data_IF_191027350306
#
_entry.id   IF_191027350306
#
_cell.length_a   1.000
_cell.length_b   1.000
_cell.length_c   1.000
_cell.angle_alpha   90.00
_cell.angle_beta   90.00
_cell.angle_gamma   90.00
#
_symmetry.space_group_name_H-M   'P 1'
#
loop_
_entity.id
_entity.type
_entity.pdbx_description
1 polymer ?
#
# COMPACT_ATOMS: atom_id res chain seq x y z
N UNK A 1 3.90 -30.15 -7.17
CA UNK A 1 5.09 -29.38 -6.28
C UNK A 1 4.98 -28.01 -5.74
N UNK A 2 4.69 -27.65 -5.37
CA UNK A 2 4.12 -26.13 -5.42
C UNK A 2 5.21 -25.37 -4.39
N UNK A 3 5.97 -25.96 -4.10
CA UNK A 3 7.26 -25.71 -2.77
C UNK A 3 8.57 -25.25 -3.61
N UNK A 4 8.83 -25.53 -4.97
CA UNK A 4 10.00 -25.55 -5.37
C UNK A 4 10.45 -23.82 -5.78
N UNK A 5 11.37 -23.35 -5.30
CA UNK A 5 11.78 -22.23 -6.40
C UNK A 5 12.28 -22.31 -8.21
N UNK A 6 12.60 -20.99 -8.06
CA UNK A 6 12.61 -20.85 -9.87
C UNK A 6 14.30 -21.32 -10.30
N UNK A 7 15.00 -20.88 -8.82
CA UNK A 7 16.56 -21.44 -9.42
C UNK A 7 16.53 -23.03 -9.25
N UNK A 8 15.75 -23.77 -8.33
CA UNK A 8 15.28 -25.43 -8.58
C UNK A 8 14.44 -25.88 -9.80
N UNK A 9 13.57 -25.53 -9.89
CA UNK A 9 13.05 -25.32 -11.30
C UNK A 9 13.48 -25.35 -12.75
N UNK A 10 14.40 -24.20 -12.82
CA UNK A 10 15.72 -23.80 -13.78
C UNK A 10 16.84 -25.12 -14.19
N UNK A 11 18.02 -25.55 -12.89
CA UNK A 11 18.15 -26.60 -12.38
C UNK A 11 17.45 -27.94 -13.42
N UNK A 12 16.54 -27.92 -12.80
CA UNK A 12 15.56 -29.64 -13.30
C UNK A 12 15.70 -29.61 -14.78
N UNK A 13 15.05 -27.90 -15.36
CA UNK A 13 14.99 -27.77 -16.59
C UNK A 13 16.35 -27.77 -17.74
N UNK A 14 17.36 -27.35 -17.22
CA UNK A 14 18.52 -27.64 -17.37
C UNK A 14 19.26 -29.28 -17.36
N UNK A 15 18.57 -30.00 -16.50
CA UNK A 15 19.25 -31.00 -16.58
C UNK A 15 18.17 -32.19 -17.11
N UNK A 16 17.22 -32.07 -17.66
CA UNK A 16 16.63 -32.74 -18.49
C UNK A 16 16.90 -32.68 -20.23
N UNK A 17 17.56 -31.03 -20.40
CA UNK A 17 18.47 -31.15 -21.50
C UNK A 17 19.66 -31.55 -21.65
N UNK A 18 20.24 -32.49 -20.57
CA UNK A 18 21.30 -33.56 -20.59
C UNK A 18 21.10 -35.07 -21.46
N UNK A 19 19.33 -35.52 -21.21
CA UNK A 19 19.23 -36.91 -21.24
C UNK A 19 19.08 -37.07 -22.80
N UNK A 20 20.22 -37.87 -23.24
CA UNK A 20 20.79 -38.52 -24.51
C UNK A 20 20.07 -39.49 -25.21
N UNK A 21 19.57 -40.38 -24.15
CA UNK A 21 18.76 -41.11 -24.36
C UNK A 21 17.26 -41.59 -23.45
N UNK A 22 16.36 -42.41 -24.25
CA UNK A 22 15.27 -42.71 -23.32
C UNK A 22 14.43 -43.71 -23.76
N UNK A 23 15.10 -44.57 -22.82
CA UNK A 23 14.85 -46.08 -23.04
C UNK A 23 15.99 -46.73 -24.10
N UNK A 24 15.37 -47.20 -25.30
CA UNK A 24 16.20 -48.23 -25.90
C UNK A 24 16.52 -47.13 -26.97
N UNK A 25 16.02 -45.67 -27.12
CA UNK A 25 16.05 -44.78 -28.73
C UNK A 25 16.92 -43.56 -27.52
N UNK A 26 17.95 -42.95 -28.71
CA UNK A 26 18.26 -42.06 -28.49
C UNK A 26 17.19 -40.60 -28.90
N UNK A 27 17.22 -39.89 -27.59
CA UNK A 27 16.20 -38.63 -27.75
C UNK A 27 17.31 -37.26 -27.56
N UNK A 28 16.85 -36.25 -28.26
CA UNK A 28 17.67 -35.15 -27.95
C UNK A 28 16.28 -34.03 -27.50
N UNK A 29 16.65 -33.69 -26.17
CA UNK A 29 15.69 -32.91 -25.16
C UNK A 29 15.71 -31.87 -25.19
N UNK A 30 14.63 -30.86 -25.62
CA UNK A 30 15.13 -29.10 -25.52
C UNK A 30 14.11 -28.74 -24.17
N UNK A 31 14.62 -27.52 -23.56
CA UNK A 31 13.34 -27.17 -22.66
C UNK A 31 12.95 -26.02 -23.82
N UNK A 32 11.49 -25.95 -24.41
CA UNK A 32 11.58 -24.34 -24.90
C UNK A 32 10.96 -23.26 -24.40
N UNK A 33 10.27 -23.78 -23.00
CA UNK A 33 10.00 -22.48 -21.83
C UNK A 33 9.79 -23.06 -20.45
N UNK A 34 10.14 -22.07 -19.37
CA UNK A 34 9.75 -22.94 -18.17
C UNK A 34 8.97 -21.85 -17.68
N UNK A 35 7.61 -22.03 -17.14
CA UNK A 35 6.46 -21.10 -17.35
C UNK A 35 5.99 -21.59 -15.97
N UNK A 36 5.70 -19.74 -14.91
CA UNK A 36 5.07 -20.41 -13.50
C UNK A 36 3.53 -20.63 -13.69
N UNK A 37 3.17 -21.81 -13.33
CA UNK A 37 1.77 -22.47 -13.48
C UNK A 37 0.76 -21.60 -13.01
N UNK A 38 1.07 -20.33 -11.63
CA UNK A 38 0.64 -20.11 -10.94
C UNK A 38 0.26 -18.70 -11.53
N UNK A 39 0.67 -18.00 -12.46
CA UNK A 39 0.35 -16.68 -13.09
C UNK A 39 -0.36 -16.74 -14.40
N UNK A 40 -0.58 -18.09 -15.32
CA UNK A 40 -1.52 -18.61 -16.10
C UNK A 40 -2.94 -19.53 -15.31
N UNK A 41 -2.53 -19.90 -14.02
CA UNK A 41 -4.29 -19.96 -13.09
C UNK A 41 -4.64 -18.59 -13.05
N UNK A 42 -3.38 -17.62 -12.40
CA UNK A 42 -4.29 -16.76 -11.83
C UNK A 42 -4.83 -16.19 -13.13
N UNK A 43 -4.52 -15.80 -14.11
CA UNK A 43 -5.10 -15.18 -15.38
C UNK A 43 -6.42 -15.92 -15.83
N UNK A 44 -6.00 -17.03 -16.17
CA UNK A 44 -7.47 -18.29 -16.25
C UNK A 44 -8.72 -17.50 -15.00
N UNK A 45 -8.46 -17.68 -14.03
CA UNK A 45 -9.20 -17.06 -12.76
C UNK A 45 -9.81 -16.05 -13.05
N UNK A 46 -8.95 -15.02 -12.97
CA UNK A 46 -9.21 -13.27 -13.32
C UNK A 46 -10.10 -13.43 -14.71
N UNK A 47 -10.02 -13.98 -15.74
CA UNK A 47 -11.11 -13.85 -17.00
C UNK A 47 -12.42 -14.70 -16.86
N UNK A 48 -11.86 -15.76 -16.04
CA UNK A 48 -13.37 -16.22 -15.70
C UNK A 48 -13.97 -15.41 -14.14
N UNK A 49 -13.62 -14.87 -13.61
CA UNK A 49 -14.18 -14.01 -12.88
C UNK A 49 -14.58 -12.74 -13.58
N UNK A 50 -14.58 -12.50 -14.63
CA UNK A 50 -14.37 -10.77 -15.11
C UNK A 50 -15.55 -11.29 -16.25
N UNK A 51 -15.72 -12.66 -16.87
CA UNK A 51 -16.92 -13.35 -17.98
C UNK A 51 -18.33 -13.32 -16.68
N UNK A 52 -17.76 -14.10 -15.29
CA UNK A 52 -18.71 -14.39 -14.54
C UNK A 52 -19.60 -13.37 -14.09
N UNK A 53 -18.74 -12.06 -13.76
CA UNK A 53 -19.13 -11.30 -13.16
C UNK A 53 -20.10 -10.23 -14.72
N UNK A 54 -19.52 -10.37 -15.57
CA UNK A 54 -20.21 -9.60 -16.67
C UNK A 54 -21.69 -10.55 -16.93
N UNK A 55 -21.77 -11.41 -17.03
CA UNK A 55 -23.07 -12.17 -16.76
C UNK A 55 -23.92 -12.47 -15.33
N UNK A 56 -23.36 -11.91 -14.21
CA UNK A 56 -24.27 -11.37 -13.28
C UNK A 56 -25.05 -10.07 -13.66
N UNK A 57 -24.04 -8.73 -14.20
CA UNK A 57 -24.42 -7.78 -14.04
C UNK A 57 -25.90 -7.64 -15.27
N UNK A 58 -25.60 -8.72 -16.19
CA UNK A 58 -26.11 -8.62 -17.46
C UNK A 58 -27.62 -9.43 -17.13
N UNK A 59 -27.29 -10.00 -16.05
CA UNK A 59 -28.54 -10.76 -15.84
C UNK A 59 -29.71 -10.49 -14.80
N UNK A 60 -28.88 -10.03 -13.53
CA UNK A 60 -29.27 -10.16 -12.13
C UNK A 60 -30.30 -8.90 -11.42
N UNK A 61 -31.33 -9.46 -11.18
CA UNK A 61 -32.41 -8.30 -9.94
C UNK A 61 -31.64 -7.95 -8.82
N UNK A 62 -32.01 -6.71 -8.48
CA UNK A 62 -31.27 -6.07 -7.29
C UNK A 62 -30.98 -6.63 -6.32
N UNK A 63 -30.86 -8.04 -6.06
CA UNK A 63 -30.54 -8.47 -4.57
C UNK A 63 -28.88 -9.37 -4.44
N UNK A 64 -28.04 -9.10 -5.56
CA UNK A 64 -26.68 -9.29 -5.77
C UNK A 64 -25.69 -8.19 -5.66
N UNK A 65 -26.16 -7.33 -4.79
CA UNK A 65 -24.91 -6.33 -4.58
C UNK A 65 -24.08 -6.65 -4.11
N UNK A 66 -24.00 -7.44 -2.80
CA UNK A 66 -23.28 -8.07 -1.92
C UNK A 66 -22.08 -9.39 -2.69
N UNK A 67 -22.64 -10.32 -3.13
CA UNK A 67 -22.15 -11.20 -4.23
C UNK A 67 -21.06 -10.70 -5.23
N UNK A 68 -21.85 -9.31 -6.21
CA UNK A 68 -21.07 -8.40 -7.01
C UNK A 68 -19.93 -7.56 -6.13
N UNK A 69 -19.87 -7.53 -4.87
CA UNK A 69 -18.75 -6.75 -4.77
C UNK A 69 -17.65 -7.37 -4.19
N UNK A 70 -17.94 -8.63 -3.20
CA UNK A 70 -17.40 -9.73 -2.86
C UNK A 70 -16.23 -10.46 -4.32
N UNK A 71 -17.20 -10.68 -5.48
CA UNK A 71 -16.26 -10.88 -6.74
C UNK A 71 -15.55 -9.93 -7.11
N UNK A 72 -15.74 -8.99 -7.38
CA UNK A 72 -15.30 -7.59 -7.48
C UNK A 72 -14.05 -6.82 -6.45
N UNK A 73 -14.02 -7.45 -5.53
CA UNK A 73 -13.22 -7.53 -4.46
C UNK A 73 -12.08 -8.61 -4.84
N UNK A 74 -12.80 -9.76 -5.11
CA UNK A 74 -11.31 -10.63 -5.38
C UNK A 74 -10.72 -9.97 -6.41
N UNK A 75 -11.29 -10.01 -7.70
CA UNK A 75 -10.34 -9.55 -8.96
C UNK A 75 -9.64 -8.76 -8.84
N UNK A 76 -9.89 -7.77 -7.49
CA UNK A 76 -9.12 -6.50 -7.41
C UNK A 76 -7.61 -7.00 -6.88
N UNK A 77 -8.02 -8.47 -5.57
CA UNK A 77 -6.97 -8.45 -4.82
C UNK A 77 -5.88 -9.45 -5.94
N UNK A 78 -6.36 -9.41 -7.02
CA UNK A 78 -5.89 -10.22 -8.27
C UNK A 78 -5.17 -9.01 -9.41
N UNK A 79 -5.58 -7.95 -8.91
CA UNK A 79 -5.30 -6.81 -9.83
C UNK A 79 -3.85 -5.97 -9.17
N UNK A 80 -3.28 -6.69 -7.53
CA UNK A 80 -2.12 -5.81 -6.95
C UNK A 80 -1.18 -6.70 -7.54
N UNK A 81 -0.17 -5.74 -7.90
CA UNK A 81 1.17 -6.10 -8.14
C UNK A 81 2.12 -6.10 -6.92
N UNK A 82 3.81 -6.24 -7.58
CA UNK A 82 5.02 -6.22 -6.41
C UNK A 82 5.69 -5.37 -7.02
N UNK A 83 5.73 -3.94 -6.65
CA UNK A 83 7.08 -3.57 -7.46
C UNK A 83 8.28 -3.63 -6.37
N UNK A 84 9.14 -3.38 -7.53
CA UNK A 84 10.65 -3.04 -7.27
C UNK A 84 11.09 -3.70 -5.91
N UNK A 85 12.92 -3.63 -5.29
CA UNK A 85 13.02 -4.52 -4.65
C UNK A 85 12.40 -5.05 -3.43
N UNK A 86 11.84 -3.80 -2.76
CA UNK A 86 11.01 -3.84 -1.94
C UNK A 86 9.53 -5.07 -1.85
N UNK A 87 9.45 -4.99 -2.79
CA UNK A 87 7.81 -5.85 -3.01
C UNK A 87 7.02 -5.42 -3.15
N UNK A 88 6.98 -3.83 -3.20
CA UNK A 88 5.63 -3.18 -2.42
C UNK A 88 4.49 -3.28 -3.52
N UNK A 89 3.14 -3.14 -2.70
CA UNK A 89 1.90 -3.32 -2.87
C UNK A 89 1.19 -2.58 -3.80
N UNK A 90 1.33 -2.46 -4.95
CA UNK A 90 0.93 -1.47 -5.93
C UNK A 90 -0.22 -2.08 -7.45
N UNK A 91 -0.86 -0.66 -7.70
CA UNK A 91 -1.33 -0.94 -8.98
C UNK A 91 -1.02 -0.74 -10.37
N UNK A 92 -1.55 -1.83 -10.95
CA UNK A 92 -0.89 -2.22 -12.31
C UNK A 92 -0.69 -1.22 -13.51
N UNK A 93 -0.95 0.16 -13.08
CA UNK A 93 -0.32 1.57 -14.13
C UNK A 93 0.68 2.11 -13.30
N UNK A 94 0.95 1.88 -12.15
CA UNK A 94 2.20 2.65 -11.18
C UNK A 94 3.69 3.03 -12.27
N UNK A 95 3.87 1.85 -13.25
CA UNK A 95 4.91 2.28 -14.10
C UNK A 95 4.64 3.98 -15.12
N UNK A 96 3.08 3.33 -15.84
CA UNK A 96 2.33 3.79 -17.08
C UNK A 96 2.21 5.20 -16.66
N UNK A 97 2.00 6.08 -15.71
CA UNK A 97 1.38 7.15 -15.38
C UNK A 97 2.54 7.81 -14.43
N UNK A 98 2.89 9.12 -14.83
CA UNK A 98 3.61 10.55 -14.66
C UNK A 98 3.43 10.61 -13.01
N UNK A 99 1.87 10.57 -12.69
CA UNK A 99 2.18 10.90 -11.53
C UNK A 99 1.64 9.66 -10.23
N UNK A 100 1.80 9.36 -9.45
CA UNK A 100 1.57 8.31 -8.30
C UNK A 100 0.93 8.59 -7.35
N UNK A 101 0.10 7.47 -6.37
CA UNK A 101 -0.11 7.69 -5.09
C UNK A 101 0.49 6.51 -4.06
N UNK A 102 1.04 7.62 -3.05
CA UNK A 102 1.82 6.57 -2.41
C UNK A 102 1.42 6.78 -1.23
N UNK A 103 0.42 5.49 -0.50
CA UNK A 103 -0.20 4.97 0.74
C UNK A 103 0.64 4.17 1.79
N UNK A 104 -0.44 4.03 2.96
CA UNK A 104 0.39 2.98 3.74
C UNK A 104 0.77 1.84 3.54
N UNK A 105 -0.17 0.99 3.33
CA UNK A 105 -0.64 0.08 3.37
C UNK A 105 -1.23 -0.16 2.11
N UNK A 106 -1.46 -2.13 2.66
CA UNK A 106 -1.88 -2.89 1.06
C UNK A 106 -3.47 -2.38 1.36
N UNK A 107 -4.11 -2.40 2.40
CA UNK A 107 -5.43 -1.96 2.60
C UNK A 107 -5.97 -0.81 1.89
N UNK A 108 -4.96 0.17 1.73
CA UNK A 108 -5.28 1.66 1.13
C UNK A 108 -5.07 1.48 -0.65
N UNK A 109 -4.12 0.39 -0.92
CA UNK A 109 -4.14 -0.02 -2.26
C UNK A 109 -5.19 -0.72 -2.88
N UNK A 110 -5.53 -1.78 -2.15
CA UNK A 110 -7.44 -2.60 -2.29
C UNK A 110 -8.63 -1.52 -2.73
N UNK A 111 -8.31 -0.36 -1.41
CA UNK A 111 -9.22 0.50 -1.02
C UNK A 111 -9.23 1.42 -2.54
N UNK A 112 -8.46 1.92 -3.17
CA UNK A 112 -7.72 2.80 -4.14
C UNK A 112 -7.76 2.14 -5.61
N UNK A 113 -8.07 0.78 -5.37
CA UNK A 113 -8.17 0.16 -6.73
C UNK A 113 -9.66 -0.30 -7.01
N UNK A 114 -10.57 -0.34 -5.67
CA UNK A 114 -11.61 -0.49 -5.55
C UNK A 114 -12.24 0.64 -6.16
N UNK A 115 -11.78 2.10 -6.16
CA UNK A 115 -12.58 3.51 -6.73
C UNK A 115 -11.85 3.52 -7.68
N UNK A 116 -10.88 2.94 -8.23
CA UNK A 116 -10.75 2.70 -9.81
C UNK A 116 -9.10 3.76 -10.09
N UNK A 117 -8.13 3.99 -8.86
CA UNK A 117 -7.35 4.52 -8.69
C UNK A 117 -5.86 2.91 -8.96
N UNK A 118 -5.42 3.59 -10.17
CA UNK A 118 -4.22 2.05 -10.83
C UNK A 118 -3.09 2.39 -10.20
N UNK A 119 -2.47 4.15 -10.02
CA UNK A 119 -1.65 4.62 -10.49
C UNK A 119 -1.16 4.52 -8.54
N UNK A 120 -1.47 3.56 -7.51
CA UNK A 120 -1.42 3.57 -6.52
C UNK A 120 0.11 2.94 -5.78
N UNK A 121 0.20 2.77 -5.36
CA UNK A 121 1.73 1.88 -4.22
C UNK A 121 1.61 2.19 -2.74
N UNK A 122 1.74 0.65 -1.78
CA UNK A 122 1.71 0.93 -0.21
C UNK A 122 3.30 0.99 -0.21
N UNK A 123 3.83 2.01 0.97
CA UNK A 123 4.99 1.89 1.59
C UNK A 123 5.28 0.44 1.99
N UNK A 124 4.14 -0.24 3.14
CA UNK A 124 4.22 -0.95 3.87
C UNK A 124 5.46 -0.83 5.32
N UNK A 125 5.39 0.20 5.59
CA UNK A 125 5.73 0.72 6.75
C UNK A 125 5.74 2.25 6.73
N UNK A 126 6.88 2.53 8.24
CA UNK A 126 7.08 3.75 8.24
C UNK A 126 8.24 4.31 7.82
N UNK A 127 9.22 3.59 7.36
CA UNK A 127 10.68 3.60 6.84
C UNK A 127 9.96 3.95 5.08
N UNK A 128 10.60 4.96 4.64
CA UNK A 128 10.56 4.96 3.22
C UNK A 128 11.61 3.92 2.41
N UNK A 129 10.96 3.48 1.48
CA UNK A 129 11.32 2.16 0.88
C UNK A 129 12.28 2.72 -0.52
N UNK A 130 13.51 2.51 -0.90
CA UNK A 130 14.12 2.23 -1.93
C UNK A 130 13.70 2.95 -3.25
N UNK A 131 12.21 1.48 -3.55
CA UNK A 131 12.03 1.68 -4.57
C UNK A 131 11.01 3.38 -4.53
N UNK A 132 10.35 3.85 -3.37
CA UNK A 132 9.71 4.73 -3.55
C UNK A 132 10.52 5.97 -3.89
N UNK A 133 11.81 6.37 -3.07
CA UNK A 133 12.66 7.08 -3.41
C UNK A 133 13.32 6.77 -4.89
N UNK A 134 13.64 5.72 -5.41
CA UNK A 134 13.48 5.96 -7.10
C UNK A 134 12.56 6.85 -7.94
N UNK A 135 11.38 5.97 -7.46
CA UNK A 135 9.97 6.65 -8.09
C UNK A 135 9.75 8.04 -8.14
N UNK A 136 10.08 8.65 -6.60
CA UNK A 136 9.66 9.72 -6.81
C UNK A 136 10.36 11.33 -7.30
N UNK A 137 12.06 10.48 -7.60
CA UNK A 137 13.10 10.91 -8.76
C UNK A 137 12.53 11.04 -10.54
N UNK A 138 11.15 10.49 -10.43
CA UNK A 138 10.95 10.38 -12.18
C UNK A 138 9.29 10.73 -12.43
N UNK A 139 8.85 10.77 -11.40
CA UNK A 139 7.35 10.89 -11.29
C UNK A 139 6.57 11.88 -10.04
N UNK A 140 5.74 12.47 -9.89
CA UNK A 140 4.90 13.21 -9.39
C UNK A 140 4.34 12.36 -8.23
N UNK A 141 5.03 12.57 -6.83
CA UNK A 141 4.21 11.68 -5.97
C UNK A 141 3.28 12.70 -5.14
N UNK A 142 2.19 12.13 -5.03
CA UNK A 142 1.17 12.90 -4.16
C UNK A 142 0.71 11.33 -3.18
N UNK A 143 1.54 12.09 -1.54
CA UNK A 143 1.11 11.19 -0.46
C UNK A 143 -0.34 11.15 -0.13
N UNK A 144 -0.95 10.11 0.06
CA UNK A 144 -2.47 10.11 0.47
C UNK A 144 -2.08 9.16 2.11
N UNK A 145 -2.82 9.96 3.03
CA UNK A 145 -2.12 9.03 4.17
C UNK A 145 -3.61 8.98 4.98
N UNK A 146 -3.88 8.58 6.39
CA UNK A 146 -5.15 8.63 7.26
C UNK A 146 -4.79 9.96 8.30
N UNK A 147 -5.86 10.17 8.24
CA UNK A 147 -6.78 11.82 9.14
C UNK A 147 -6.65 11.32 10.53
N UNK A 148 -5.07 10.93 11.00
CA UNK A 148 -4.78 10.25 12.16
C UNK A 148 -3.24 10.67 12.52
N UNK A 149 -2.52 10.71 13.72
CA UNK A 149 -1.62 11.35 13.79
C UNK A 149 -0.43 9.96 13.55
N UNK A 150 -0.51 8.76 12.94
CA UNK A 150 0.13 7.79 12.39
C UNK A 150 0.45 8.54 10.81
N UNK A 151 -0.72 8.78 10.76
CA UNK A 151 -0.51 9.83 9.14
C UNK A 151 0.13 10.79 8.78
N UNK A 152 -0.41 11.73 10.08
CA UNK A 152 1.22 13.10 10.63
C UNK A 152 2.91 12.56 10.21
N UNK A 153 2.93 11.46 10.80
CA UNK A 153 4.27 10.68 10.96
C UNK A 153 4.76 9.94 9.78
N UNK A 154 3.76 9.30 8.83
CA UNK A 154 4.04 9.04 7.96
C UNK A 154 4.85 10.23 6.71
N UNK A 155 3.38 11.23 6.66
CA UNK A 155 3.89 11.99 6.08
C UNK A 155 5.39 12.88 5.68
N UNK A 156 5.49 12.59 7.66
CA UNK A 156 6.82 13.59 7.52
C UNK A 156 7.99 12.51 7.18
N UNK A 157 8.25 11.35 7.71
CA UNK A 157 8.86 10.09 7.28
C UNK A 157 9.48 10.65 5.39
N UNK A 158 8.22 10.51 4.57
CA UNK A 158 8.23 10.57 3.23
C UNK A 158 8.78 12.04 2.68
N UNK A 159 8.27 12.93 3.15
CA UNK A 159 8.71 14.39 2.95
C UNK A 159 10.30 14.85 3.32
N UNK A 160 11.02 13.89 4.23
CA UNK A 160 12.48 14.17 4.65
C UNK A 160 13.25 12.37 3.87
N UNK A 161 12.47 11.74 3.41
CA UNK A 161 12.83 10.68 2.72
C UNK A 161 13.08 10.36 1.16
N UNK A 162 12.20 11.03 0.51
CA UNK A 162 11.84 11.40 -0.65
C UNK A 162 10.99 12.84 -1.40
N UNK A 163 11.15 12.94 -2.53
CA UNK A 163 10.86 13.44 -3.36
C UNK A 163 9.17 13.90 -3.31
N UNK A 164 8.66 14.61 -2.48
CA UNK A 164 6.93 14.22 -2.60
C UNK A 164 6.39 16.00 -2.90
N UNK A 165 5.82 15.90 -3.75
CA UNK A 165 5.02 16.80 -4.48
C UNK A 165 3.86 17.34 -3.74
N UNK A 166 3.02 16.75 -3.63
CA UNK A 166 1.52 16.61 -2.82
C UNK A 166 1.60 16.17 -1.46
N UNK A 167 0.60 16.36 -1.00
CA UNK A 167 0.18 15.45 0.60
C UNK A 167 -1.40 15.86 0.42
N UNK A 168 -2.36 14.83 0.51
CA UNK A 168 -3.57 14.62 1.03
C UNK A 168 -3.71 14.22 2.13
N UNK A 169 -4.55 14.53 3.18
CA UNK A 169 -5.04 13.40 4.23
C UNK A 169 -6.96 12.81 4.19
N UNK A 170 -7.03 11.61 4.89
CA UNK A 170 -8.38 11.20 5.11
C UNK A 170 -8.85 12.15 5.76
N UNK A 171 -10.18 12.36 6.08
CA UNK A 171 -11.10 13.27 7.37
C UNK A 171 -10.20 12.76 8.71
N UNK A 172 -10.43 13.80 9.31
CA UNK A 172 -9.96 13.59 11.00
C UNK A 172 -10.62 12.33 11.24
N UNK A 173 -9.55 11.35 11.50
CA UNK A 173 -10.46 10.37 12.59
C UNK A 173 -10.66 8.74 11.70
N UNK A 174 -10.34 9.51 9.84
CA UNK A 174 -10.63 8.20 8.91
C UNK A 174 -9.41 7.17 8.65
N UNK A 175 -9.20 6.54 8.28
CA UNK A 175 -8.16 5.83 7.52
C UNK A 175 -8.96 5.81 6.42
N UNK A 176 -7.93 5.65 4.98
CA UNK A 176 -7.95 5.66 3.82
C UNK A 176 -9.19 4.43 3.46
N UNK A 177 -8.42 3.11 3.98
CA UNK A 177 -9.17 1.84 3.79
C UNK A 177 -10.81 2.48 3.91
N UNK A 178 -11.24 3.35 4.44
CA UNK A 178 -12.88 3.29 4.75
C UNK A 178 -13.76 4.41 3.78
N UNK A 179 -12.76 5.11 3.12
CA UNK A 179 -13.26 6.22 2.64
C UNK A 179 -14.06 5.84 1.75
N UNK A 180 -15.30 6.55 0.82
CA UNK A 180 -15.74 6.07 0.12
C UNK A 180 -15.63 7.09 -0.98
N UNK A 181 -15.56 6.55 -2.51
CA UNK A 181 -15.16 7.10 -3.60
C UNK A 181 -15.10 8.59 -3.35
N UNK A 182 -16.51 9.15 -3.09
CA UNK A 182 -16.62 10.58 -3.09
C UNK A 182 -15.99 11.37 -2.03
N UNK A 183 -15.54 11.09 -0.88
CA UNK A 183 -14.89 11.28 -0.19
C UNK A 183 -12.94 11.18 -0.50
N UNK A 184 -12.72 9.98 -1.47
CA UNK A 184 -11.12 9.88 -2.32
C UNK A 184 -11.23 10.86 -2.86
N UNK A 185 -12.49 11.12 -3.94
CA UNK A 185 -12.18 12.25 -4.55
C UNK A 185 -11.88 13.73 -4.37
N UNK A 186 -12.73 13.92 -3.15
CA UNK A 186 -12.62 14.98 -2.31
C UNK A 186 -11.54 15.67 -1.99
N UNK A 187 -10.76 14.73 -0.94
CA UNK A 187 -9.23 14.29 -0.23
C UNK A 187 -8.51 15.00 -1.69
N UNK A 188 -8.11 14.19 -2.40
CA UNK A 188 -7.77 14.25 -4.14
C UNK A 188 -7.75 15.66 -4.67
N UNK A 189 -8.82 16.36 -4.55
CA UNK A 189 -9.16 17.82 -4.78
C UNK A 189 -8.41 18.90 -3.91
N UNK A 190 -8.16 18.33 -2.61
CA UNK A 190 -7.44 19.60 -1.49
C UNK A 190 -6.48 19.09 -0.83
N UNK A 191 -5.85 18.57 -2.29
CA UNK A 191 -4.16 18.27 -1.80
C UNK A 191 -3.35 19.56 -1.87
N UNK A 192 -2.35 19.43 -0.65
CA UNK A 192 -1.68 20.50 -0.63
C UNK A 192 -0.13 20.56 -0.98
N UNK A 193 0.66 21.42 -0.81
CA UNK A 193 2.45 21.28 -1.37
C UNK A 193 3.01 20.17 -0.33
N UNK A 194 3.54 19.93 -0.57
CA UNK A 194 4.57 19.35 0.89
C UNK A 194 5.23 20.01 1.69
N UNK A 195 5.76 21.23 1.14
CA UNK A 195 5.98 22.45 2.11
C UNK A 195 4.97 23.08 2.82
N UNK A 196 3.78 23.19 2.49
CA UNK A 196 2.59 23.60 3.45
C UNK A 196 2.52 22.59 4.16
N UNK A 197 2.45 20.93 3.81
CA UNK A 197 2.12 19.84 4.70
C UNK A 197 3.20 19.83 5.93
N UNK A 198 4.83 20.25 5.41
CA UNK A 198 5.95 19.92 6.53
C UNK A 198 5.10 21.30 7.62
N UNK A 199 4.81 22.51 7.23
CA UNK A 199 4.63 23.79 7.53
C UNK A 199 3.80 23.63 8.90
N UNK A 200 2.57 22.81 8.91
CA UNK A 200 1.36 22.74 9.28
C UNK A 200 1.77 21.16 10.63
N UNK A 201 2.37 20.50 9.65
CA UNK A 201 3.32 19.25 10.91
C UNK A 201 4.19 19.77 12.19
N UNK A 202 4.92 20.91 11.37
CA UNK A 202 6.01 21.43 12.51
C UNK A 202 5.20 22.61 13.89
N UNK A 203 3.98 22.89 13.14
CA UNK A 203 2.55 23.61 14.00
C UNK A 203 2.61 22.94 14.88
N UNK A 204 1.57 21.82 14.52
CA UNK A 204 1.43 20.62 15.25
C UNK A 204 2.47 20.39 16.57
N UNK A 205 3.17 20.01 16.33
CA UNK A 205 4.58 19.74 17.19
C UNK A 205 5.07 20.65 18.16
N UNK A 206 4.80 21.90 17.94
CA UNK A 206 5.38 22.70 18.69
C UNK A 206 3.93 23.27 19.55
N UNK A 207 2.94 23.07 19.48
CA UNK A 207 1.60 23.00 20.49
C UNK A 207 1.67 22.08 21.73
N UNK A 208 2.15 20.91 20.80
CA UNK A 208 2.33 19.84 21.91
C UNK A 208 3.40 19.42 23.18
N UNK A 209 4.67 20.19 22.93
CA UNK A 209 5.61 20.35 23.85
C UNK A 209 5.03 21.61 24.59
N UNK A 210 4.98 22.85 24.31
CA UNK A 210 4.07 23.35 25.62
C UNK A 210 3.18 23.06 26.30
N UNK A 211 2.20 22.04 26.76
CA UNK A 211 1.22 21.02 27.44
C UNK A 211 2.01 20.57 28.08
N UNK A 212 3.09 19.93 28.53
CA UNK A 212 4.15 19.21 28.76
C UNK A 212 4.93 19.83 29.34
N UNK A 213 5.25 21.23 29.75
CA UNK A 213 5.79 22.22 30.53
C UNK A 213 5.70 22.63 31.67
N UNK A 214 3.88 22.91 31.40
CA UNK A 214 3.06 23.44 32.52
C UNK A 214 2.63 22.85 33.81
N UNK A 215 3.20 22.08 34.18
CA UNK A 215 2.94 20.99 35.37
C UNK A 215 3.58 20.93 36.59
N UNK A 216 4.31 22.11 36.91
CA UNK A 216 5.73 21.81 37.94
C UNK A 216 6.02 22.96 38.35
N UNK A 217 5.16 23.35 39.22
CA UNK A 217 5.66 24.65 40.45
C UNK A 217 4.31 24.64 41.46
N UNK A 218 4.96 24.73 42.71
CA UNK A 218 4.45 24.98 44.14
C UNK A 218 3.32 24.44 44.53
N UNK A 219 3.82 23.44 46.15
CA UNK A 219 3.68 23.85 47.23
C UNK A 219 4.30 22.95 48.44
N UNK A 220 5.65 24.61 48.53
CA UNK A 220 6.50 24.53 49.46
C UNK A 220 6.06 25.70 50.61
N UNK A 221 6.25 25.29 51.89
CA UNK A 221 5.54 26.12 53.04
C UNK A 221 4.48 25.91 53.52
N UNK A 222 4.41 25.55 55.15
CA UNK A 222 5.12 25.94 55.84
C UNK A 222 5.00 25.25 57.04
N UNK A 223 6.21 25.01 57.95
CA UNK A 223 6.25 24.50 59.22
C UNK A 223 5.57 25.73 60.17
N UNK A 224 5.25 25.32 61.42
CA UNK A 224 4.97 25.77 62.37
C UNK A 224 4.81 24.93 63.53
N UNK A 225 4.97 24.64 64.40
CA UNK A 225 6.03 24.87 65.44
C UNK A 225 4.96 25.70 66.63
N UNK A 226 4.51 24.86 67.74
CA UNK A 226 4.66 25.32 69.19
C UNK A 226 3.84 24.42 69.94
N UNK A 227 4.08 23.42 70.81
CA UNK A 227 4.76 23.33 72.24
C UNK A 227 3.69 23.66 73.24
N UNK A 228 3.64 23.22 73.83
CA UNK A 228 3.06 23.05 75.60
C UNK A 228 1.65 22.85 75.99
N UNK A 229 2.21 21.70 77.29
CA UNK A 229 1.26 22.00 78.47
C UNK A 229 -0.37 21.76 78.57
N UNK A 230 -0.60 20.50 78.98
CA UNK A 230 -0.57 19.76 80.27
C UNK A 230 -0.35 18.54 80.40
#
# INVERSE_FOLDING_TARGET
PSSMDKAETSIIGASIEVIDRIGPCDAKVKVGRIEDVRVKKRDKVVNRAKDLLQNLIDNSMPDSQEMSDEVAHSVRMMEIQKYGKDRLPCGPHIEDNEEILVVEGRADVLQLLKHGFKNVIGMNGTDVPESIKHLSKQKIVSAFVDGDRGGDLIVKSLINGADVDQVTTAPDGKEVEELTKKEIHKALRSKITAEQAKADLDKKGGTANKKSRGGGKSSRGSSGDASKDE
#
